data_IF_927897042215
#
_entry.id   IF_927897042215
#
_cell.length_a   1.000
_cell.length_b   1.000
_cell.length_c   1.000
_cell.angle_alpha   90.00
_cell.angle_beta   90.00
_cell.angle_gamma   90.00
#
_symmetry.space_group_name_H-M   'P 1'
#
loop_
_entity.id
_entity.type
_entity.pdbx_description
1 polymer ?
#
# COMPACT_ATOMS: atom_id res chain seq x y z
N UNK A 1 -11.53 0.52 22.15
CA UNK A 1 -12.13 -1.46 22.10
C UNK A 1 -10.84 -1.63 21.12
N UNK A 2 -9.58 -2.43 21.47
CA UNK A 2 -9.18 -2.46 20.80
C UNK A 2 -8.88 -3.84 19.58
N UNK A 3 -8.83 -3.88 18.53
CA UNK A 3 -8.87 -5.06 17.66
C UNK A 3 -7.00 -5.69 17.96
N UNK A 4 -7.19 -6.82 18.22
CA UNK A 4 -6.07 -7.69 18.35
C UNK A 4 -5.52 -8.09 16.90
N UNK A 5 -4.79 -7.70 16.55
CA UNK A 5 -4.24 -8.10 15.34
C UNK A 5 -3.32 -9.76 16.02
N UNK A 6 -3.99 -10.61 15.57
CA UNK A 6 -3.53 -12.24 15.48
C UNK A 6 -2.76 -12.85 14.68
N UNK A 7 -1.26 -12.87 14.94
CA UNK A 7 -0.09 -12.98 14.57
C UNK A 7 -0.50 -14.78 13.71
N UNK A 8 -0.93 -14.82 12.70
CA UNK A 8 -1.21 -15.85 11.87
C UNK A 8 -0.54 -16.36 10.60
N UNK A 9 0.02 -17.48 10.71
CA UNK A 9 0.96 -18.00 9.17
C UNK A 9 0.14 -17.71 8.20
N UNK A 10 0.80 -17.15 6.81
CA UNK A 10 0.59 -17.53 5.52
C UNK A 10 -1.15 -18.13 5.33
N UNK A 11 -2.05 -16.83 4.67
CA UNK A 11 -2.95 -16.69 4.16
C UNK A 11 -3.51 -15.03 3.42
N UNK A 12 -3.70 -15.32 2.42
CA UNK A 12 -4.39 -14.15 1.21
C UNK A 12 -5.76 -13.60 2.28
N UNK A 13 -6.03 -12.28 2.36
CA UNK A 13 -6.97 -12.22 3.21
C UNK A 13 -8.28 -12.39 1.85
N UNK A 14 -8.66 -12.98 1.87
CA UNK A 14 -10.57 -13.38 1.25
C UNK A 14 -11.83 -13.00 2.41
N UNK A 15 -12.15 -11.45 2.16
CA UNK A 15 -13.10 -11.52 3.45
C UNK A 15 -14.58 -12.64 2.86
N UNK A 16 -15.13 -13.47 3.27
CA UNK A 16 -15.88 -14.43 3.41
C UNK A 16 -17.41 -13.85 4.24
N UNK A 17 -17.68 -12.64 3.65
CA UNK A 17 -18.79 -11.83 3.76
C UNK A 17 -19.49 -11.30 3.31
N UNK A 18 -20.50 -10.96 2.22
CA UNK A 18 -21.49 -9.85 2.03
C UNK A 18 -21.48 -8.52 2.61
N UNK A 19 -20.49 -8.31 3.39
CA UNK A 19 -20.68 -7.14 4.40
C UNK A 19 -20.12 -6.21 2.67
N UNK A 20 -20.78 -4.83 2.72
CA UNK A 20 -20.39 -3.65 1.80
C UNK A 20 -18.59 -3.53 2.15
N UNK A 21 -18.26 -3.85 1.58
CA UNK A 21 -16.83 -3.42 1.27
C UNK A 21 -16.93 -1.61 1.17
N UNK A 22 -16.82 -1.08 2.01
CA UNK A 22 -16.62 0.31 2.01
C UNK A 22 -15.37 0.16 2.35
N UNK A 23 -15.41 0.78 0.92
CA UNK A 23 -13.66 0.63 0.49
C UNK A 23 -13.14 1.99 1.48
N UNK A 24 -12.16 1.83 2.20
CA UNK A 24 -11.66 3.07 3.04
C UNK A 24 -11.06 3.80 2.18
N UNK A 25 -11.51 5.11 2.15
CA UNK A 25 -11.20 6.03 1.28
C UNK A 25 -9.65 6.47 1.63
N UNK A 26 -8.88 6.44 1.24
CA UNK A 26 -7.58 6.25 1.68
C UNK A 26 -7.13 7.61 0.97
N UNK A 27 -6.15 8.15 1.78
CA UNK A 27 -6.03 9.78 1.87
C UNK A 27 -4.44 9.61 0.90
N UNK A 28 -4.50 10.59 0.13
CA UNK A 28 -3.20 10.58 -0.49
C UNK A 28 -2.82 12.31 0.06
N UNK A 29 -1.53 11.85 0.62
CA UNK A 29 -0.99 13.58 0.79
C UNK A 29 -0.02 14.23 0.03
N UNK A 30 0.31 15.90 0.24
CA UNK A 30 0.56 16.53 -1.03
C UNK A 30 2.26 15.65 -0.58
N UNK A 31 3.26 14.70 -0.11
CA UNK A 31 4.22 14.61 0.08
C UNK A 31 4.43 13.27 -1.07
N UNK A 32 3.27 12.38 -1.33
CA UNK A 32 3.32 11.54 -2.13
C UNK A 32 3.53 12.13 -3.62
N UNK A 33 3.22 13.39 -3.61
CA UNK A 33 2.68 14.04 -5.59
C UNK A 33 4.73 14.23 -5.87
N UNK A 34 5.14 14.26 -5.06
CA UNK A 34 6.56 14.72 -5.55
C UNK A 34 7.58 14.16 -6.61
N UNK A 35 7.11 12.69 -6.76
CA UNK A 35 7.86 12.37 -7.57
C UNK A 35 6.73 12.59 -8.81
N UNK A 36 5.51 13.17 -9.35
CA UNK A 36 5.03 13.33 -10.28
C UNK A 36 3.95 12.06 -10.76
N UNK A 37 4.06 11.11 -10.15
CA UNK A 37 2.75 10.10 -9.77
C UNK A 37 1.68 10.51 -9.65
N UNK A 38 0.36 10.26 -10.34
CA UNK A 38 -0.80 10.91 -10.44
C UNK A 38 -1.81 10.27 -9.24
N UNK A 39 -2.40 11.01 -8.84
CA UNK A 39 -3.55 10.57 -8.16
C UNK A 39 -4.02 9.12 -8.16
N UNK A 40 -4.84 9.33 -10.15
CA UNK A 40 -5.10 7.82 -10.53
C UNK A 40 -4.47 6.42 -10.17
N UNK A 41 -3.08 6.91 -10.59
CA UNK A 41 -1.63 6.03 -10.87
C UNK A 41 -1.68 5.45 -9.13
N UNK A 42 -1.85 6.01 -8.24
CA UNK A 42 -1.66 5.78 -7.12
C UNK A 42 -2.95 4.94 -6.26
N UNK A 43 -4.00 5.26 -6.57
CA UNK A 43 -5.34 4.46 -6.33
C UNK A 43 -5.36 3.51 -7.11
N UNK A 44 -4.77 3.49 -8.48
CA UNK A 44 -5.01 2.16 -9.18
C UNK A 44 -3.93 0.83 -8.38
N UNK A 45 -2.61 1.39 -8.34
CA UNK A 45 -1.41 0.69 -7.47
C UNK A 45 -2.13 0.25 -6.18
N UNK A 46 -2.47 1.07 -5.19
CA UNK A 46 -2.89 0.64 -3.74
C UNK A 46 -4.14 -0.07 -4.46
N UNK A 47 -5.29 -0.03 -5.18
CA UNK A 47 -6.25 -1.29 -4.84
C UNK A 47 -5.92 -2.73 -5.60
N UNK A 48 -5.10 -2.34 -6.45
CA UNK A 48 -4.37 -3.59 -7.40
C UNK A 48 -3.33 -4.02 -7.20
N UNK A 49 -2.58 -3.82 -5.63
CA UNK A 49 -0.69 -3.99 -5.10
C UNK A 49 -0.90 -5.42 -5.47
N UNK A 50 0.18 -5.67 -5.71
CA UNK A 50 0.93 -6.77 -6.15
C UNK A 50 1.74 -7.24 -5.00
N UNK A 51 1.84 -6.70 -4.09
CA UNK A 51 2.96 -7.24 -2.85
C UNK A 51 2.64 -5.94 -2.15
N UNK A 52 2.33 -6.27 -0.72
CA UNK A 52 2.70 -5.91 0.55
C UNK A 52 4.13 -6.30 1.29
N UNK A 53 4.70 -5.09 1.63
CA UNK A 53 5.92 -5.24 2.74
C UNK A 53 5.80 -4.51 4.25
N UNK A 54 6.11 -4.89 5.24
CA UNK A 54 6.04 -4.11 6.39
C UNK A 54 8.20 -3.69 6.08
N UNK A 55 7.99 -2.90 6.34
CA UNK A 55 9.29 -1.88 6.88
C UNK A 55 8.99 -1.10 8.08
N UNK A 56 10.19 -1.23 8.86
CA UNK A 56 10.61 -0.61 9.72
C UNK A 56 11.90 0.80 9.53
N UNK A 57 10.60 1.73 9.57
CA UNK A 57 11.56 3.29 9.51
C UNK A 57 11.40 4.13 10.83
N UNK A 58 12.56 4.48 11.25
CA UNK A 58 12.95 5.46 12.14
C UNK A 58 12.14 4.74 13.85
N UNK A 59 11.81 3.61 13.83
CA UNK A 59 11.05 2.77 14.92
C UNK A 59 9.41 2.47 14.66
N UNK A 60 8.73 3.00 13.33
CA UNK A 60 7.59 3.11 13.27
C UNK A 60 7.43 2.06 11.96
N UNK A 61 6.48 1.45 12.15
CA UNK A 61 6.32 0.79 10.88
C UNK A 61 5.42 0.77 9.86
N UNK A 62 5.36 0.92 8.62
CA UNK A 62 5.18 1.24 7.37
C UNK A 62 4.74 -0.18 6.00
N UNK A 63 4.33 0.35 5.67
CA UNK A 63 3.91 -0.73 4.26
C UNK A 63 4.46 -0.24 3.05
N UNK A 64 5.31 -0.84 2.65
CA UNK A 64 5.89 -0.58 0.69
C UNK A 64 4.69 -1.36 0.82
N UNK A 65 3.91 -0.51 -0.34
CA UNK A 65 3.00 -1.71 -1.15
C UNK A 65 3.32 -1.49 -2.40
N UNK A 66 3.46 -2.50 -3.37
CA UNK A 66 4.21 -2.42 -4.72
C UNK A 66 3.16 -2.72 -5.65
N UNK A 67 2.76 -2.13 -6.73
CA UNK A 67 1.23 -2.05 -7.37
C UNK A 67 1.73 -1.66 -9.16
N UNK A 68 0.84 -1.95 -9.79
CA UNK A 68 1.15 -1.30 -11.33
C UNK A 68 0.05 0.64 -11.44
N UNK A 69 0.52 0.93 -12.40
CA UNK A 69 -0.38 1.66 -13.07
C UNK A 69 -1.52 1.47 -14.04
N UNK A 70 -2.70 1.99 -14.63
CA UNK A 70 -3.39 1.55 -15.35
C UNK A 70 -2.16 1.25 -17.09
N UNK A 71 -0.85 1.93 -17.17
CA UNK A 71 -0.29 1.10 -18.13
C UNK A 71 0.63 -0.39 -17.76
N UNK A 72 0.68 -0.44 -16.76
CA UNK A 72 1.26 -1.21 -16.10
C UNK A 72 3.02 -1.16 -15.27
N UNK A 73 3.00 -0.11 -15.49
CA UNK A 73 4.68 0.65 -14.86
C UNK A 73 4.36 0.33 -13.30
N UNK A 74 5.04 -0.33 -13.06
CA UNK A 74 5.52 -0.50 -11.61
C UNK A 74 5.44 0.65 -10.48
N UNK A 75 4.94 0.90 -9.66
CA UNK A 75 4.43 1.77 -8.75
C UNK A 75 5.22 1.07 -7.60
N UNK A 76 5.70 2.19 -6.45
CA UNK A 76 6.10 2.13 -5.13
C UNK A 76 5.36 3.07 -4.33
N UNK A 77 4.65 2.50 -3.66
CA UNK A 77 3.95 3.23 -2.51
C UNK A 77 4.42 3.24 -1.42
N UNK A 78 4.54 4.27 -0.36
CA UNK A 78 4.62 4.04 1.23
C UNK A 78 3.61 4.40 2.08
N UNK A 79 3.02 3.81 2.62
CA UNK A 79 1.71 4.08 3.68
C UNK A 79 2.18 3.50 5.21
N UNK A 80 1.92 4.47 5.93
CA UNK A 80 1.97 4.33 7.57
C UNK A 80 1.12 3.38 8.11
N UNK A 81 1.43 2.24 8.81
CA UNK A 81 1.09 1.01 9.26
C UNK A 81 -0.66 1.40 10.60
N UNK A 82 -0.57 2.99 10.53
CA UNK A 82 -1.17 2.98 11.74
C UNK A 82 -2.58 3.43 10.43
N UNK A 83 -4.11 3.95 11.27
CA UNK A 83 -5.53 4.65 10.61
C UNK A 83 -5.75 5.74 10.95
N UNK A 84 -6.11 6.36 10.05
CA UNK A 84 -6.99 5.95 8.52
C UNK A 84 -5.42 5.68 7.54
N UNK A 85 -5.76 4.95 6.44
CA UNK A 85 -4.41 4.73 5.45
C UNK A 85 -4.35 6.09 4.90
N UNK A 86 -3.27 6.11 4.36
CA UNK A 86 -2.87 7.73 4.00
C UNK A 86 -1.10 7.68 3.09
N UNK A 87 -1.26 7.41 1.74
CA UNK A 87 0.07 7.24 0.76
C UNK A 87 0.63 8.49 0.91
N UNK A 88 1.99 8.31 1.30
CA UNK A 88 2.83 9.44 1.60
C UNK A 88 4.07 10.03 0.81
N UNK A 89 4.03 8.49 0.12
CA UNK A 89 5.07 8.46 -0.86
C UNK A 89 4.47 7.77 -2.08
N UNK A 90 5.11 8.20 -3.00
CA UNK A 90 4.99 7.34 -4.61
C UNK A 90 5.75 7.26 -5.38
N UNK A 91 6.43 6.41 -6.20
CA UNK A 91 7.23 7.23 -7.21
C UNK A 91 7.12 5.40 -8.26
N UNK A 92 8.18 5.38 -8.92
CA UNK A 92 8.80 4.15 -9.92
C UNK A 92 9.02 3.26 -9.06
N UNK A 93 8.68 2.32 -9.12
CA UNK A 93 9.27 1.26 -8.22
C UNK A 93 10.91 0.99 -8.26
N UNK A 94 11.06 1.49 -7.24
CA UNK A 94 13.00 1.49 -7.35
C UNK A 94 13.74 -0.20 -7.90
N UNK A 95 14.18 -0.24 -8.14
CA UNK A 95 15.62 -1.25 -8.63
C UNK A 95 15.38 -1.94 -7.55
N UNK A 96 16.16 -1.37 -6.20
CA UNK A 96 16.87 -1.95 -4.41
C UNK A 96 15.41 -2.71 -4.46
N UNK A 97 13.83 -2.35 -4.26
CA UNK A 97 12.98 -3.62 -4.35
C UNK A 97 12.55 -4.36 -5.13
N UNK A 98 12.63 -4.80 -6.07
CA UNK A 98 12.97 -5.53 -7.05
C UNK A 98 12.90 -7.32 -6.48
N UNK A 99 13.56 -7.10 -5.34
CA UNK A 99 13.64 -8.44 -4.66
C UNK A 99 12.22 -8.75 -3.77
N UNK A 100 11.45 -8.20 -3.61
CA UNK A 100 10.24 -8.47 -3.09
C UNK A 100 9.24 -8.72 -4.30
N UNK A 101 8.94 -8.60 -5.59
CA UNK A 101 8.67 -9.12 -6.61
C UNK A 101 8.59 -10.32 -6.63
N UNK A 102 9.49 -11.14 -5.91
CA UNK A 102 9.65 -12.93 -6.10
C UNK A 102 8.54 -13.69 -5.47
#
# INVERSE_FOLDING_TARGET
MAAAYARGRKGILYATTLAKVTFTRVEIRASARKHGISDEAMLHAYRNALRYVELEYNGEVQLLVIGTDQTGRLIELVIPADQPPRIIHADELRQKFYSYLR
#
